data_IF_128336276814
#
_entry.id   IF_128336276814
#
_cell.length_a   1.000
_cell.length_b   1.000
_cell.length_c   1.000
_cell.angle_alpha   90.00
_cell.angle_beta   90.00
_cell.angle_gamma   90.00
#
_symmetry.space_group_name_H-M   'P 1'
#
loop_
_entity.id
_entity.type
_entity.pdbx_description
1 polymer ?
#
# COMPACT_ATOMS: atom_id res chain seq x y z
N UNK A 1 15.49 13.54 21.89
CA UNK A 1 14.67 14.80 20.88
C UNK A 1 15.63 13.72 19.85
N UNK A 2 14.99 13.28 19.20
CA UNK A 2 15.55 12.53 17.97
C UNK A 2 15.57 13.40 17.08
N UNK A 3 16.22 14.63 16.21
CA UNK A 3 16.08 15.24 15.02
C UNK A 3 15.95 14.39 14.24
N UNK A 4 14.67 14.55 13.62
CA UNK A 4 14.53 14.06 11.88
C UNK A 4 14.58 15.50 11.17
N UNK A 5 14.91 15.77 10.20
CA UNK A 5 16.05 16.64 9.28
C UNK A 5 14.87 18.21 9.56
N UNK A 6 15.36 19.20 8.88
CA UNK A 6 14.80 20.29 9.28
C UNK A 6 12.92 21.04 8.77
N UNK A 7 12.61 20.07 8.36
CA UNK A 7 11.28 19.64 7.84
C UNK A 7 9.74 19.24 8.65
N UNK A 8 10.67 17.78 9.55
CA UNK A 8 9.95 16.96 10.00
C UNK A 8 10.12 16.69 11.35
N UNK A 9 8.49 16.59 11.90
CA UNK A 9 8.71 16.31 13.55
C UNK A 9 8.13 15.10 13.99
N UNK A 10 8.31 14.29 14.66
CA UNK A 10 7.78 12.93 15.22
C UNK A 10 6.89 13.17 15.52
N UNK A 11 5.40 12.43 15.59
CA UNK A 11 3.99 12.15 16.11
C UNK A 11 4.08 11.65 17.43
N UNK A 12 5.29 11.48 18.13
CA UNK A 12 5.49 10.57 19.54
C UNK A 12 7.00 11.06 19.90
N UNK A 13 6.71 10.67 21.24
CA UNK A 13 8.19 11.00 21.98
C UNK A 13 9.09 9.29 21.91
N UNK A 14 8.09 8.69 21.54
CA UNK A 14 9.29 7.42 21.90
C UNK A 14 9.35 6.78 19.73
N UNK A 15 9.46 7.70 19.18
CA UNK A 15 9.32 7.35 17.82
C UNK A 15 10.56 6.71 17.08
N UNK A 16 12.10 6.70 17.75
CA UNK A 16 12.67 5.60 17.44
C UNK A 16 12.15 4.22 18.38
N UNK A 17 12.47 4.01 19.26
CA UNK A 17 11.82 2.53 19.83
C UNK A 17 10.35 2.06 19.18
N UNK A 18 9.42 2.98 18.70
CA UNK A 18 8.23 2.74 18.10
C UNK A 18 8.78 2.25 16.99
N UNK A 19 9.27 2.87 15.83
CA UNK A 19 9.89 2.43 14.66
C UNK A 19 10.36 0.83 14.35
N UNK A 20 11.19 0.97 15.43
CA UNK A 20 12.10 -0.31 15.11
C UNK A 20 10.96 -1.55 15.49
N UNK A 21 9.80 -1.47 16.73
CA UNK A 21 8.72 -2.70 17.15
C UNK A 21 8.16 -2.36 15.98
N UNK A 22 7.78 -1.60 15.10
CA UNK A 22 5.98 -1.30 14.31
C UNK A 22 6.82 -1.40 12.95
N UNK A 23 8.04 -1.02 12.75
CA UNK A 23 8.56 -1.23 11.28
C UNK A 23 7.80 0.14 10.57
N UNK A 24 7.26 1.04 11.25
CA UNK A 24 6.55 2.54 10.60
C UNK A 24 7.25 3.42 11.84
N UNK A 25 7.87 4.45 11.32
CA UNK A 25 8.45 5.93 11.47
C UNK A 25 7.03 6.85 11.47
N UNK A 26 5.88 7.45 12.35
CA UNK A 26 5.14 8.34 12.38
C UNK A 26 5.80 9.89 12.60
N UNK A 27 5.94 10.70 11.77
CA UNK A 27 6.27 12.11 11.39
C UNK A 27 5.11 12.92 11.07
N UNK A 28 4.92 14.04 11.12
CA UNK A 28 4.29 15.06 10.57
C UNK A 28 5.08 16.45 10.07
N UNK A 29 4.65 16.94 8.93
CA UNK A 29 5.13 18.51 9.16
C UNK A 29 4.62 19.79 9.46
N UNK A 30 5.27 20.61 9.73
CA UNK A 30 5.47 21.80 10.03
C UNK A 30 4.13 21.87 10.03
N UNK A 31 3.50 22.03 9.00
CA UNK A 31 1.79 22.42 8.97
C UNK A 31 0.74 21.63 9.19
N UNK A 32 1.38 20.72 9.83
CA UNK A 32 0.50 19.08 10.85
C UNK A 32 0.17 18.48 9.96
N UNK A 33 0.38 17.64 8.18
CA UNK A 33 0.36 16.97 7.67
C UNK A 33 0.94 15.68 8.03
N UNK A 34 0.15 14.78 8.63
CA UNK A 34 0.95 13.61 8.86
C UNK A 34 1.18 12.39 7.94
N UNK A 35 2.84 12.24 8.28
CA UNK A 35 3.11 11.13 7.16
C UNK A 35 3.51 9.58 8.02
N UNK A 36 3.09 8.68 7.30
CA UNK A 36 4.04 6.98 7.75
C UNK A 36 4.72 6.80 6.78
N UNK A 37 5.80 6.67 7.39
CA UNK A 37 7.27 6.05 7.10
C UNK A 37 7.35 4.55 7.12
N UNK A 38 6.76 3.75 6.31
CA UNK A 38 7.11 2.20 6.27
C UNK A 38 8.54 1.82 6.31
N UNK A 39 8.96 0.90 7.22
CA UNK A 39 10.13 0.54 6.86
C UNK A 39 10.27 -1.06 6.62
N UNK A 40 10.57 -0.93 4.93
CA UNK A 40 10.57 -1.85 3.95
C UNK A 40 11.77 -3.48 4.93
N UNK A 41 11.29 -4.66 4.66
CA UNK A 41 11.61 -5.58 4.79
C UNK A 41 11.72 -6.88 3.99
N UNK A 42 10.59 -6.91 3.62
CA UNK A 42 10.06 -7.97 2.90
C UNK A 42 9.84 -8.10 1.77
N UNK A 43 9.94 -9.06 0.89
CA UNK A 43 10.50 -8.92 -0.59
C UNK A 43 9.15 -8.73 -1.38
N UNK A 44 8.11 -8.65 -0.98
CA UNK A 44 6.64 -7.83 -1.04
C UNK A 44 7.14 -6.05 -1.64
N UNK A 45 7.73 -5.57 -0.33
CA UNK A 45 7.76 -4.65 -0.32
C UNK A 45 8.65 -3.96 -0.93
N UNK A 46 9.58 -4.60 -1.12
CA UNK A 46 11.15 -3.93 -2.35
C UNK A 46 10.89 -4.63 -3.62
N UNK A 47 10.19 -5.24 -3.68
CA UNK A 47 9.48 -5.19 -5.48
C UNK A 47 8.37 -4.10 -5.91
N UNK A 48 7.51 -3.75 -4.32
CA UNK A 48 6.55 -2.47 -4.59
C UNK A 48 7.63 -0.80 -5.04
N UNK A 49 8.92 -1.15 -4.60
CA UNK A 49 9.46 0.14 -4.51
C UNK A 49 10.60 0.13 -5.88
N UNK A 50 10.97 -1.18 -6.18
CA UNK A 50 11.70 -1.30 -7.30
C UNK A 50 10.47 -0.91 -8.78
N UNK A 51 9.20 -1.55 -8.70
CA UNK A 51 8.47 -1.24 -9.44
C UNK A 51 7.41 -0.01 -9.76
N UNK A 52 7.92 1.13 -8.78
CA UNK A 52 7.29 2.18 -8.46
C UNK A 52 7.53 3.09 -9.84
N UNK A 53 6.70 3.86 -10.23
CA UNK A 53 6.40 4.61 -11.56
C UNK A 53 6.42 5.95 -11.01
N UNK A 54 7.09 7.12 -11.64
CA UNK A 54 5.98 8.20 -11.54
C UNK A 54 5.20 8.51 -12.13
N UNK A 55 4.13 9.17 -11.65
CA UNK A 55 2.62 9.78 -11.97
C UNK A 55 2.75 11.07 -11.93
N UNK A 56 2.43 12.01 -13.10
CA UNK A 56 1.74 13.66 -12.48
C UNK A 56 0.87 13.62 -11.89
N UNK A 57 0.70 13.93 -10.41
CA UNK A 57 -0.60 14.22 -9.75
C UNK A 57 -1.08 15.67 -9.88
N UNK A 58 0.02 17.18 -9.74
CA UNK A 58 -0.09 18.41 -10.80
C UNK A 58 0.98 18.19 -11.61
N UNK A 59 0.65 19.77 -12.53
CA UNK A 59 1.78 20.06 -13.42
C UNK A 59 3.56 19.88 -13.05
N UNK A 60 4.57 19.60 -13.32
CA UNK A 60 5.69 19.34 -13.01
C UNK A 60 5.77 19.07 -11.22
N UNK A 61 5.22 18.38 -11.06
CA UNK A 61 5.44 17.53 -9.58
C UNK A 61 5.22 16.13 -9.24
N UNK A 62 6.28 15.35 -10.17
CA UNK A 62 5.45 13.95 -10.25
C UNK A 62 5.71 13.41 -9.14
N UNK A 63 4.90 12.26 -8.74
CA UNK A 63 5.13 11.43 -7.54
C UNK A 63 5.73 9.98 -7.69
N UNK A 64 5.95 9.04 -7.57
CA UNK A 64 6.49 7.57 -7.66
C UNK A 64 5.39 7.22 -6.70
N UNK A 65 4.67 6.18 -7.17
CA UNK A 65 3.73 5.40 -6.94
C UNK A 65 3.81 3.83 -7.12
N UNK A 66 3.53 3.08 -6.30
CA UNK A 66 3.63 1.78 -6.35
C UNK A 66 2.64 1.27 -7.28
N UNK A 67 3.34 0.26 -8.13
CA UNK A 67 1.97 -0.40 -8.65
C UNK A 67 0.58 -1.31 -8.07
N UNK A 68 -0.70 -1.03 -9.19
CA UNK A 68 -1.70 -1.41 -9.11
C UNK A 68 -2.01 -2.35 -8.08
N UNK A 69 -1.09 -3.30 -8.55
CA UNK A 69 -1.00 -4.91 -7.85
C UNK A 69 -0.98 -4.40 -6.91
N UNK A 70 0.18 -4.13 -6.22
CA UNK A 70 0.87 -3.89 -4.84
C UNK A 70 -0.19 -2.74 -4.13
N UNK A 71 -0.89 -1.86 -4.68
CA UNK A 71 -1.68 -1.12 -3.91
C UNK A 71 -2.68 -2.07 -3.23
N UNK A 72 -3.72 -2.74 -4.04
CA UNK A 72 -4.17 -3.68 -3.82
C UNK A 72 -4.21 -4.79 -3.09
N UNK A 73 -3.10 -5.65 -2.90
CA UNK A 73 -2.43 -6.09 -1.82
C UNK A 73 -1.95 -5.73 -0.48
N UNK A 74 -1.90 -4.34 -0.86
CA UNK A 74 -1.92 -3.26 0.94
C UNK A 74 -2.89 -3.21 1.53
N UNK A 75 -4.46 -3.11 0.33
CA UNK A 75 -5.40 -2.95 0.94
C UNK A 75 -5.70 -4.01 1.73
N UNK A 76 -5.67 -5.27 0.98
CA UNK A 76 -6.34 -6.61 1.53
C UNK A 76 -5.55 -7.02 2.77
N UNK A 77 -4.13 -7.15 2.61
CA UNK A 77 -3.59 -7.38 3.86
C UNK A 77 -3.81 -5.86 5.29
N UNK A 78 -4.46 -5.28 5.15
CA UNK A 78 -4.63 -4.11 5.85
C UNK A 78 -5.98 -4.32 6.46
N UNK A 79 -7.29 -5.04 5.41
CA UNK A 79 -8.85 -5.63 6.24
C UNK A 79 -9.04 -4.20 6.33
N UNK A 80 -9.49 -3.49 5.73
CA UNK A 80 -10.48 -2.27 6.47
C UNK A 80 -11.69 -2.20 5.57
N UNK A 81 -12.66 -1.87 6.19
CA UNK A 81 -13.80 -1.91 5.74
C UNK A 81 -14.66 -1.17 4.55
N UNK A 82 -13.36 0.12 4.56
CA UNK A 82 -13.79 0.56 3.16
C UNK A 82 -12.60 0.77 1.86
N UNK A 83 -12.32 -0.79 2.11
CA UNK A 83 -10.87 -1.26 0.94
C UNK A 83 -11.77 -1.92 -0.25
N UNK A 84 -12.71 -2.23 -0.45
CA UNK A 84 -13.57 -2.89 -1.57
C UNK A 84 -14.16 -1.71 -2.55
N UNK A 85 -14.24 -0.61 -2.05
CA UNK A 85 -14.93 0.81 -3.03
C UNK A 85 -13.09 1.06 -3.99
N UNK A 86 -11.89 1.07 -3.49
CA UNK A 86 -11.12 1.31 -4.00
C UNK A 86 -10.33 0.00 -4.81
N UNK A 87 -10.51 -0.90 -4.05
CA UNK A 87 -10.11 -2.03 -4.91
C UNK A 87 -10.81 -2.21 -6.30
N UNK A 88 -12.17 -1.65 -6.19
CA UNK A 88 -13.13 -1.52 -6.99
C UNK A 88 -12.77 -0.43 -8.47
N UNK A 89 -12.38 0.57 -7.90
CA UNK A 89 -11.89 1.46 -8.55
C UNK A 89 -10.61 1.28 -9.25
N UNK A 90 -9.55 0.67 -8.53
CA UNK A 90 -8.39 0.36 -9.52
C UNK A 90 -8.77 -0.52 -10.51
N UNK A 91 -9.59 -2.23 -10.15
CA UNK A 91 -9.51 -2.99 -11.12
C UNK A 91 -10.81 -2.56 -12.34
N UNK A 92 -11.14 -1.71 -12.39
CA UNK A 92 -12.22 -0.34 -13.21
C UNK A 92 -10.94 -0.03 -14.32
N UNK A 93 -10.49 0.72 -13.25
CA UNK A 93 -9.01 1.87 -14.44
C UNK A 93 -8.56 1.04 -15.11
N UNK A 94 -7.81 -0.30 -14.59
CA UNK A 94 -6.81 -0.98 -14.82
C UNK A 94 -7.23 -1.86 -15.74
N UNK A 95 -8.43 -2.18 -16.04
CA UNK A 95 -9.01 -3.56 -16.77
C UNK A 95 -8.10 -4.70 -17.22
N UNK A 96 -7.87 -4.38 -18.41
CA UNK A 96 -7.15 -5.68 -19.13
C UNK A 96 -5.52 -5.44 -18.65
N UNK A 97 -5.06 -4.43 -17.99
CA UNK A 97 -3.24 -4.30 -17.83
C UNK A 97 -3.22 -4.57 -16.64
N UNK A 98 -4.36 -4.94 -15.51
CA UNK A 98 -3.92 -5.36 -13.94
C UNK A 98 -3.22 -6.81 -14.35
N UNK A 99 -1.97 -7.02 -13.68
CA UNK A 99 -1.60 -8.04 -13.35
C UNK A 99 -1.97 -8.77 -12.19
N UNK A 100 -2.92 -10.00 -12.50
CA UNK A 100 -4.14 -10.34 -11.84
C UNK A 100 -3.15 -11.55 -11.07
N UNK A 101 -2.19 -12.38 -12.25
CA UNK A 101 -1.68 -13.34 -11.33
C UNK A 101 -0.34 -12.93 -10.39
N UNK A 102 -0.36 -11.68 -10.07
CA UNK A 102 0.77 -11.12 -9.16
C UNK A 102 0.22 -10.49 -8.30
N UNK A 103 -1.13 -9.98 -7.87
CA UNK A 103 -1.97 -9.98 -6.94
C UNK A 103 -2.42 -11.04 -6.11
N UNK A 104 -2.33 -11.86 -7.25
CA UNK A 104 -2.97 -13.36 -6.36
C UNK A 104 -1.69 -14.23 -6.01
N UNK A 105 -0.41 -14.08 -6.72
CA UNK A 105 0.58 -14.39 -6.38
C UNK A 105 1.37 -14.10 -4.61
N UNK A 106 1.07 -12.69 -4.94
CA UNK A 106 1.48 -11.90 -3.25
C UNK A 106 0.01 -12.45 -2.37
N UNK A 107 -1.04 -12.13 -3.03
CA UNK A 107 -2.03 -12.76 -1.78
C UNK A 107 -2.50 -13.55 -1.29
N UNK A 108 -1.68 -14.89 -2.18
CA UNK A 108 -1.41 -16.50 -1.44
C UNK A 108 -0.02 -16.27 -0.36
N UNK A 109 0.84 -15.93 -0.84
CA UNK A 109 2.01 -15.56 0.33
C UNK A 109 1.54 -14.83 1.72
N UNK A 110 0.65 -13.57 1.70
CA UNK A 110 0.20 -12.99 2.97
C UNK A 110 -1.08 -13.85 3.90
N UNK A 111 -1.50 -14.43 2.49
CA UNK A 111 -2.81 -15.50 2.95
C UNK A 111 -2.28 -16.60 4.46
N UNK A 112 -1.19 -17.03 3.58
CA UNK A 112 -0.53 -18.34 4.20
C UNK A 112 0.52 -17.64 5.44
N UNK A 113 1.13 -16.32 5.44
CA UNK A 113 1.41 -16.19 6.58
C UNK A 113 0.68 -15.17 7.74
N UNK A 114 -0.41 -14.88 7.19
CA UNK A 114 -1.29 -14.56 8.24
C UNK A 114 -2.28 -15.53 8.94
N UNK A 115 -2.23 -16.79 8.19
CA UNK A 115 -3.19 -18.02 8.71
C UNK A 115 -4.09 -17.41 8.07
N UNK A 116 -4.98 -16.63 6.89
CA UNK A 116 -6.23 -16.43 6.44
C UNK A 116 -6.42 -16.95 5.41
N UNK A 117 -6.84 -17.87 4.90
CA UNK A 117 -7.17 -18.12 3.87
C UNK A 117 -7.90 -17.61 3.07
N UNK A 118 -8.46 -16.67 3.45
CA UNK A 118 -9.88 -15.89 2.92
C UNK A 118 -9.35 -14.81 2.51
N UNK A 119 -8.24 -14.07 2.77
CA UNK A 119 -7.43 -12.83 2.33
C UNK A 119 -8.09 -12.94 1.26
N UNK A 120 -7.86 -13.57 -0.05
CA UNK A 120 -8.05 -13.38 -1.44
C UNK A 120 -9.36 -12.86 -1.84
N UNK A 121 -10.32 -13.47 -1.15
CA UNK A 121 -11.79 -13.53 -1.26
C UNK A 121 -12.26 -12.00 -1.85
N UNK A 122 -11.77 -10.69 -0.80
CA UNK A 122 -12.73 -9.83 -1.63
C UNK A 122 -12.09 -9.22 -3.05
N UNK A 123 -11.24 -9.45 -3.24
CA UNK A 123 -10.47 -8.74 -4.52
C UNK A 123 -10.87 -9.86 -5.37
N UNK A 124 -11.29 -11.38 -5.20
CA UNK A 124 -12.11 -12.09 -6.42
C UNK A 124 -13.12 -11.36 -6.50
N UNK A 125 -13.87 -11.70 -5.40
CA UNK A 125 -15.21 -10.62 -5.78
C UNK A 125 -15.26 -9.85 -6.52
N UNK A 126 -14.31 -8.86 -6.29
CA UNK A 126 -14.79 -7.55 -7.16
C UNK A 126 -14.12 -7.34 -8.63
N UNK A 127 -13.00 -8.35 -8.58
CA UNK A 127 -12.72 -8.64 -10.22
C UNK A 127 -13.56 -9.24 -10.54
N UNK A 128 -13.95 -9.97 -10.14
CA UNK A 128 -15.54 -10.92 -11.16
C UNK A 128 -16.69 -10.39 -11.33
N UNK A 129 -16.66 -8.60 -10.42
CA UNK A 129 -17.88 -8.34 -10.66
C UNK A 129 -17.68 -6.98 -11.62
N UNK A 130 -16.47 -6.48 -11.86
CA UNK A 130 -16.20 -5.68 -12.67
C UNK A 130 -15.68 -6.32 -14.28
N UNK A 131 -15.00 -7.25 -14.40
CA UNK A 131 -14.83 -7.84 -15.51
C UNK A 131 -16.20 -8.48 -16.19
N UNK A 132 -16.46 -9.28 -15.15
CA UNK A 132 -17.50 -10.24 -16.06
C UNK A 132 -19.31 -9.24 -16.13
N UNK A 133 -19.05 -7.88 -15.67
CA UNK A 133 -20.30 -7.29 -16.24
C UNK A 133 -19.60 -6.24 -17.73
N UNK A 134 -18.36 -6.88 -18.40
CA UNK A 134 -18.24 -6.08 -19.32
C UNK A 134 -18.81 -7.35 -20.90
#
# INVERSE_FOLDING_TARGET
>A
MTRCSDGFEARRPDAEAFALANRVLLLKTRDGVEIDVALAAFPFEIEAIEMASSWEIVPSLPLRTCPAEHLIVYKLVAARTHDLSDMESIVRRQGARLDVERVRRWGREFAELKEDPDLLRPFEIVFRAVIGGR
#
